data_IF_801776817197
#
_entry.id   IF_801776817197
#
_cell.length_a   1.000
_cell.length_b   1.000
_cell.length_c   1.000
_cell.angle_alpha   90.00
_cell.angle_beta   90.00
_cell.angle_gamma   90.00
#
_symmetry.space_group_name_H-M   'P 1'
#
loop_
_entity.id
_entity.type
_entity.pdbx_description
1 polymer ?
#
# COMPACT_ATOMS: atom_id res chain seq x y z
N UNK A 1 -47.84 -17.18 107.36
CA UNK A 1 -46.48 -18.07 107.11
C UNK A 1 -45.99 -16.97 106.39
N UNK A 2 -44.74 -16.56 107.08
CA UNK A 2 -44.23 -16.09 105.91
C UNK A 2 -43.09 -16.32 105.09
N UNK A 3 -43.03 -16.17 104.08
CA UNK A 3 -42.31 -17.16 102.60
C UNK A 3 -40.99 -16.24 102.67
N UNK A 4 -39.70 -16.72 102.99
CA UNK A 4 -38.11 -16.44 103.05
C UNK A 4 -37.89 -15.94 101.15
N UNK A 5 -38.23 -14.83 100.72
CA UNK A 5 -37.50 -14.86 99.70
C UNK A 5 -35.85 -15.02 99.54
N UNK A 6 -35.42 -15.85 99.22
CA UNK A 6 -34.11 -16.01 98.82
C UNK A 6 -33.22 -15.21 97.31
N UNK A 7 -32.86 -14.23 98.22
CA UNK A 7 -32.21 -13.29 97.21
C UNK A 7 -30.45 -14.06 96.43
N UNK A 8 -30.42 -14.05 95.01
CA UNK A 8 -29.71 -14.83 94.97
C UNK A 8 -28.42 -14.04 94.66
N UNK A 9 -27.19 -13.98 95.07
CA UNK A 9 -25.82 -13.13 94.48
C UNK A 9 -25.13 -13.45 93.56
N UNK A 10 -25.41 -12.88 92.27
CA UNK A 10 -24.55 -13.19 90.98
C UNK A 10 -23.13 -12.45 91.17
N UNK A 11 -22.39 -13.65 91.42
CA UNK A 11 -20.91 -13.24 91.38
C UNK A 11 -20.74 -12.60 90.02
N UNK A 12 -19.72 -11.37 90.43
CA UNK A 12 -19.48 -10.50 88.95
C UNK A 12 -17.95 -10.39 88.98
N UNK A 13 -17.34 -11.76 88.29
CA UNK A 13 -16.25 -12.23 87.71
C UNK A 13 -16.41 -12.81 87.03
N UNK A 14 -16.59 -12.12 85.81
CA UNK A 14 -16.15 -12.93 84.55
C UNK A 14 -14.50 -12.72 83.87
N UNK A 15 -13.81 -13.70 84.34
CA UNK A 15 -12.26 -13.89 84.25
C UNK A 15 -12.29 -13.67 82.75
N UNK A 16 -10.57 -13.01 82.61
CA UNK A 16 -10.02 -12.66 81.41
C UNK A 16 -10.19 -13.71 80.51
N UNK A 17 -10.29 -15.16 80.68
CA UNK A 17 -10.50 -16.18 79.74
C UNK A 17 -11.92 -16.07 78.67
N UNK A 18 -12.84 -15.18 79.14
CA UNK A 18 -14.81 -15.36 78.71
C UNK A 18 -14.75 -13.99 77.72
N UNK A 19 -13.73 -13.12 77.97
CA UNK A 19 -13.33 -12.00 76.85
C UNK A 19 -12.24 -12.28 75.64
N UNK A 20 -11.49 -13.38 75.87
CA UNK A 20 -10.43 -14.10 74.45
C UNK A 20 -11.45 -13.71 73.47
N UNK A 21 -12.51 -14.47 72.67
CA UNK A 21 -13.14 -14.12 71.50
C UNK A 21 -13.43 -13.12 71.25
N UNK A 22 -14.01 -12.10 72.27
CA UNK A 22 -14.07 -10.91 71.55
C UNK A 22 -12.86 -9.92 71.69
N UNK A 23 -11.66 -10.11 72.30
CA UNK A 23 -10.43 -9.44 72.07
C UNK A 23 -9.84 -10.10 70.84
N UNK A 24 -10.12 -11.33 70.32
CA UNK A 24 -9.53 -11.93 69.04
C UNK A 24 -9.88 -11.15 67.87
N UNK A 25 -11.77 -11.44 67.33
CA UNK A 25 -13.01 -10.50 66.65
C UNK A 25 -12.15 -8.96 67.29
N UNK A 26 -11.71 -8.40 68.05
CA UNK A 26 -11.28 -6.82 67.92
C UNK A 26 -10.11 -6.95 67.06
N UNK A 27 -8.81 -7.67 67.34
CA UNK A 27 -7.96 -7.77 66.35
C UNK A 27 -7.94 -7.88 65.16
N UNK A 28 -8.61 -9.32 64.66
CA UNK A 28 -9.01 -9.09 63.42
C UNK A 28 -9.46 -7.87 63.00
N UNK A 29 -10.38 -6.79 63.37
CA UNK A 29 -10.89 -5.71 63.01
C UNK A 29 -9.75 -4.89 62.76
N UNK A 30 -8.96 -4.60 63.43
CA UNK A 30 -7.59 -3.79 63.55
C UNK A 30 -6.89 -4.16 62.61
N UNK A 31 -6.78 -5.58 62.52
CA UNK A 31 -5.46 -5.83 61.83
C UNK A 31 -6.29 -5.52 59.61
N UNK A 32 -7.77 -5.81 59.62
CA UNK A 32 -8.37 -5.23 58.74
C UNK A 32 -8.69 -3.90 57.90
N UNK A 33 -8.40 -3.27 59.09
CA UNK A 33 -8.47 -1.68 59.16
C UNK A 33 -7.75 -1.07 58.86
N UNK A 34 -6.18 -2.00 58.86
CA UNK A 34 -4.96 -1.19 58.90
C UNK A 34 -4.46 -1.86 57.27
N UNK A 35 -4.97 -2.67 56.61
CA UNK A 35 -5.08 -4.02 55.68
C UNK A 35 -5.92 -2.41 54.64
N UNK A 36 -6.88 -1.87 55.08
CA UNK A 36 -7.96 -1.24 54.33
C UNK A 36 -6.86 0.19 53.79
N UNK A 37 -6.70 0.34 55.01
CA UNK A 37 -5.88 1.77 54.31
C UNK A 37 -4.73 1.55 53.78
N UNK A 38 -3.81 0.40 53.55
CA UNK A 38 -2.74 0.31 52.91
C UNK A 38 -3.21 -0.43 51.90
N UNK A 39 -4.29 -0.69 51.11
CA UNK A 39 -5.03 -0.87 50.13
C UNK A 39 -5.56 0.18 49.35
N UNK A 40 -5.75 0.99 49.96
CA UNK A 40 -6.37 2.65 49.36
C UNK A 40 -5.29 3.34 48.90
N UNK A 41 -4.32 2.92 49.24
CA UNK A 41 -3.16 4.26 49.02
C UNK A 41 -2.36 3.69 47.69
N UNK A 42 -2.14 2.46 47.28
CA UNK A 42 -1.93 1.37 46.29
C UNK A 42 -2.81 1.19 45.70
N UNK A 43 -4.07 1.30 45.85
CA UNK A 43 -5.09 0.96 44.61
C UNK A 43 -6.08 1.81 44.52
N UNK A 44 -6.35 3.47 43.81
CA UNK A 44 -7.02 4.01 43.88
C UNK A 44 -8.32 3.54 43.28
N UNK A 45 -9.52 3.58 43.78
CA UNK A 45 -10.73 3.19 43.34
C UNK A 45 -11.19 3.96 42.09
N UNK A 46 -10.75 4.61 41.66
CA UNK A 46 -11.20 5.10 40.37
C UNK A 46 -11.88 4.55 39.37
N UNK A 47 -11.95 3.22 39.65
CA UNK A 47 -12.82 2.49 39.00
C UNK A 47 -14.42 2.23 39.14
N UNK A 48 -14.52 3.29 40.14
CA UNK A 48 -16.31 3.42 40.12
C UNK A 48 -16.82 4.75 40.22
N UNK A 49 -16.07 5.66 39.75
CA UNK A 49 -16.49 6.65 39.52
C UNK A 49 -17.18 7.22 38.40
N UNK A 50 -18.14 6.93 38.42
CA UNK A 50 -19.36 6.78 37.36
C UNK A 50 -19.82 8.53 36.90
N UNK A 51 -18.33 8.58 36.41
CA UNK A 51 -18.49 9.39 34.84
C UNK A 51 -18.65 8.63 33.80
N UNK A 52 -19.81 8.48 33.61
CA UNK A 52 -20.96 8.14 31.81
C UNK A 52 -19.83 8.41 31.38
N UNK A 53 -18.40 7.99 31.03
CA UNK A 53 -17.42 7.83 29.28
C UNK A 53 -18.42 7.03 28.87
N UNK A 54 -19.02 7.35 27.70
CA UNK A 54 -19.54 6.49 26.41
C UNK A 54 -17.80 5.98 26.30
N UNK A 55 -17.61 4.87 27.01
CA UNK A 55 -16.64 3.49 26.36
C UNK A 55 -17.37 2.77 25.36
N UNK A 56 -18.05 3.56 24.19
CA UNK A 56 -18.06 2.54 22.99
C UNK A 56 -17.29 1.37 23.68
N UNK A 57 -18.02 0.27 23.30
CA UNK A 57 -17.87 -1.66 23.45
C UNK A 57 -17.39 -1.43 22.10
N UNK A 58 -16.03 -0.92 21.75
CA UNK A 58 -15.37 -1.05 20.43
C UNK A 58 -15.47 -2.88 20.26
N UNK A 59 -16.67 -3.36 20.09
CA UNK A 59 -16.48 -4.57 19.21
C UNK A 59 -15.23 -4.39 18.27
N UNK A 60 -14.52 -5.59 18.74
CA UNK A 60 -13.17 -5.80 17.55
C UNK A 60 -13.76 -6.62 17.31
N UNK A 61 -14.25 -6.04 15.86
CA UNK A 61 -14.36 -6.51 14.37
C UNK A 61 -13.05 -6.53 13.91
N UNK A 62 -12.96 -7.60 13.82
CA UNK A 62 -11.53 -8.13 13.36
C UNK A 62 -11.28 -8.42 11.84
N UNK A 63 -11.58 -6.96 10.83
CA UNK A 63 -11.24 -7.06 9.42
C UNK A 63 -10.34 -7.88 9.09
N UNK A 64 -10.88 -8.12 8.09
CA UNK A 64 -9.23 -9.37 7.57
C UNK A 64 -9.67 -9.12 6.26
N UNK A 65 -8.20 -8.84 5.55
CA UNK A 65 -8.45 -8.38 3.76
C UNK A 65 -7.10 -9.18 3.47
N UNK A 66 -6.83 -10.22 1.99
CA UNK A 66 -5.77 -10.70 1.83
C UNK A 66 -6.04 -10.55 0.09
N UNK A 67 -5.15 -10.94 -0.29
CA UNK A 67 -4.45 -10.61 -1.77
C UNK A 67 -4.90 -12.63 -1.63
N UNK A 68 -5.48 -12.47 -3.17
CA UNK A 68 -5.24 -13.98 -3.38
C UNK A 68 -4.72 -14.55 -4.78
N UNK A 69 -4.46 -13.11 -5.37
CA UNK A 69 -3.48 -12.81 -6.44
C UNK A 69 -2.57 -12.13 -6.95
N UNK A 70 -2.23 -11.91 -7.38
CA UNK A 70 -1.15 -13.00 -7.72
C UNK A 70 -0.75 -14.02 -6.41
N UNK A 71 -0.14 -14.96 -6.60
CA UNK A 71 0.81 -16.15 -5.75
C UNK A 71 2.17 -15.41 -5.56
N UNK A 72 2.49 -15.55 -4.33
CA UNK A 72 4.12 -15.47 -3.71
C UNK A 72 5.02 -15.78 -4.89
N UNK A 73 5.85 -15.19 -5.02
CA UNK A 73 7.24 -15.33 -5.85
C UNK A 73 6.66 -15.50 -7.49
N UNK A 74 5.52 -15.40 -7.55
CA UNK A 74 4.89 -15.81 -9.30
C UNK A 74 5.87 -14.96 -10.14
N UNK A 75 6.16 -15.55 -11.44
CA UNK A 75 6.96 -14.86 -12.40
C UNK A 75 5.77 -14.92 -13.38
N UNK A 76 5.98 -13.58 -13.89
CA UNK A 76 5.05 -13.45 -15.34
C UNK A 76 6.37 -13.09 -16.55
N UNK A 77 6.17 -13.82 -17.43
CA UNK A 77 6.36 -13.76 -19.09
C UNK A 77 5.92 -12.90 -20.02
N UNK A 78 5.64 -12.25 -20.18
CA UNK A 78 4.98 -11.19 -21.15
C UNK A 78 5.55 -11.25 -22.31
N UNK A 79 5.43 -11.50 -23.59
CA UNK A 79 5.65 -11.04 -24.62
C UNK A 79 5.10 -9.56 -24.98
N UNK A 80 4.07 -9.15 -24.25
CA UNK A 80 4.07 -7.38 -24.96
C UNK A 80 3.46 -6.78 -23.38
N UNK A 81 3.72 -5.69 -23.27
CA UNK A 81 3.22 -4.44 -22.42
C UNK A 81 1.26 -4.31 -22.38
N UNK A 82 0.85 -4.91 -23.34
CA UNK A 82 -0.82 -4.50 -23.08
C UNK A 82 -1.01 -6.39 -22.02
N UNK A 83 -0.45 -6.65 -22.15
CA UNK A 83 -0.67 -8.38 -20.39
C UNK A 83 -0.67 -7.35 -19.30
N UNK A 84 -1.37 -7.99 -18.64
CA UNK A 84 -2.08 -7.65 -16.85
C UNK A 84 -1.46 -8.73 -15.78
N UNK A 85 -1.62 -8.38 -14.82
CA UNK A 85 -0.91 -9.06 -13.94
C UNK A 85 -2.35 -9.21 -13.16
N UNK A 86 -3.52 -9.80 -13.04
CA UNK A 86 -4.71 -10.15 -12.25
C UNK A 86 -4.58 -10.19 -10.49
N UNK A 87 -4.97 -8.74 -10.32
CA UNK A 87 -4.96 -8.59 -8.58
C UNK A 87 -6.15 -8.77 -8.12
N UNK A 88 -6.43 -9.98 -7.50
CA UNK A 88 -7.61 -10.33 -6.77
C UNK A 88 -7.49 -10.41 -4.91
N UNK A 89 -8.12 -9.76 -4.32
CA UNK A 89 -8.49 -9.47 -2.98
C UNK A 89 -9.99 -10.05 -2.51
N UNK A 90 -9.53 -10.82 -0.66
CA UNK A 90 -10.60 -11.18 -0.45
C UNK A 90 -10.52 -10.24 0.88
N UNK A 91 -11.92 -10.20 1.36
CA UNK A 91 -12.18 -9.42 2.46
C UNK A 91 -13.03 -10.05 2.86
N UNK A 92 -13.19 -9.86 5.06
CA UNK A 92 -14.04 -10.11 5.60
C UNK A 92 -14.45 -9.07 6.27
N UNK A 93 -15.81 -8.85 7.05
CA UNK A 93 -16.66 -8.46 7.92
C UNK A 93 -16.33 -6.38 7.96
N UNK A 94 -15.90 -6.50 6.34
CA UNK A 94 -16.06 -4.76 5.92
C UNK A 94 -17.09 -4.80 5.02
N UNK A 95 -17.63 -5.13 4.55
CA UNK A 95 -19.17 -4.82 4.18
C UNK A 95 -20.16 -4.00 5.06
N UNK A 96 -20.14 -3.11 4.62
CA UNK A 96 -21.49 -2.31 5.20
C UNK A 96 -21.17 -1.11 6.10
N UNK A 97 -19.40 -0.80 5.91
CA UNK A 97 -18.79 0.53 6.12
C UNK A 97 -18.75 0.61 5.63
N UNK A 98 -18.58 2.62 5.75
CA UNK A 98 -17.92 3.20 4.09
C UNK A 98 -16.44 2.99 4.37
N UNK A 99 -15.71 1.60 4.16
CA UNK A 99 -14.02 1.52 3.76
C UNK A 99 -14.09 1.47 2.70
N UNK A 100 -12.95 1.53 2.10
CA UNK A 100 -12.19 1.49 0.84
C UNK A 100 -11.01 0.59 0.53
N UNK A 101 -11.03 -0.18 -0.26
CA UNK A 101 -9.45 -1.00 -0.43
C UNK A 101 -8.68 -0.94 -1.14
N UNK A 102 -7.73 0.17 -0.64
CA UNK A 102 -6.43 0.95 -1.40
C UNK A 102 -5.31 -0.65 -2.10
N UNK A 103 -4.81 -0.90 -3.51
CA UNK A 103 -4.24 -1.87 -3.73
C UNK A 103 -2.77 -0.54 -3.70
N UNK A 104 -1.38 -0.86 -3.00
CA UNK A 104 -0.34 -0.34 -3.03
C UNK A 104 0.48 -0.95 -3.93
N UNK A 105 1.16 -0.65 -4.55
CA UNK A 105 2.34 -1.74 -5.18
C UNK A 105 4.08 -0.69 -4.56
N UNK A 106 4.79 -1.38 -4.74
CA UNK A 106 6.26 -0.99 -3.61
C UNK A 106 6.42 -0.21 -2.85
N UNK A 107 5.32 -0.63 -1.73
CA UNK A 107 5.13 0.18 -0.52
C UNK A 107 4.50 2.23 -0.77
N UNK A 108 4.03 2.12 -2.15
CA UNK A 108 4.65 3.45 -2.19
C UNK A 108 2.85 3.80 -3.29
N UNK A 109 2.71 3.45 -4.37
CA UNK A 109 1.97 4.08 -5.50
C UNK A 109 0.65 3.17 -5.14
N UNK A 110 -0.10 3.75 -4.86
CA UNK A 110 -1.89 3.35 -4.87
C UNK A 110 -2.48 3.09 -6.45
N UNK A 111 -2.71 2.05 -7.10
CA UNK A 111 -2.80 1.93 -8.50
C UNK A 111 -4.58 1.43 -8.16
N UNK A 112 -4.71 1.33 -7.27
CA UNK A 112 -6.44 1.31 -7.52
C UNK A 112 -7.33 1.54 -6.05
N UNK A 113 -8.31 2.15 -5.93
CA UNK A 113 -9.10 2.37 -5.14
C UNK A 113 -11.08 1.24 -5.19
N UNK A 114 -10.87 0.16 -4.49
CA UNK A 114 -12.32 0.09 -4.12
C UNK A 114 -13.05 0.54 -3.22
N UNK A 115 -14.41 0.62 -3.54
CA UNK A 115 -15.51 1.18 -2.86
C UNK A 115 -16.82 -0.46 -2.31
N UNK A 116 -16.44 -1.32 -2.90
CA UNK A 116 -17.73 -2.58 -3.01
C UNK A 116 -17.01 -3.80 -3.87
N UNK A 117 -17.35 -4.63 -3.34
CA UNK A 117 -16.80 -5.94 -3.69
C UNK A 117 -17.40 -6.20 -5.54
N UNK A 118 -16.91 -6.88 -6.34
CA UNK A 118 -15.97 -7.74 -6.31
C UNK A 118 -14.40 -7.18 -6.37
N UNK A 119 -13.37 -7.81 -5.63
CA UNK A 119 -11.90 -6.42 -5.54
C UNK A 119 -11.02 -7.46 -6.38
N UNK A 120 -11.65 -6.94 -7.82
CA UNK A 120 -10.64 -7.46 -9.07
C UNK A 120 -10.11 -6.45 -9.78
N UNK A 121 -9.09 -6.63 -10.06
CA UNK A 121 -7.95 -5.57 -10.95
C UNK A 121 -6.99 -5.85 -12.04
N UNK A 122 -7.00 -5.77 -13.12
CA UNK A 122 -6.21 -6.04 -14.03
C UNK A 122 -5.07 -5.47 -14.26
N UNK A 123 -4.05 -5.02 -13.76
CA UNK A 123 -2.78 -4.39 -13.50
C UNK A 123 -1.96 -4.40 -14.85
N UNK A 124 -1.98 -3.22 -15.29
CA UNK A 124 -0.70 -3.37 -16.16
C UNK A 124 0.85 -2.87 -15.82
N UNK A 125 1.85 -4.03 -15.62
CA UNK A 125 3.07 -3.11 -15.34
C UNK A 125 3.55 -2.35 -16.30
N UNK A 126 4.34 -1.07 -15.66
CA UNK A 126 4.78 -0.12 -16.68
C UNK A 126 6.49 -0.59 -17.09
N UNK A 127 6.64 -1.20 -16.70
CA UNK A 127 8.05 -1.97 -16.73
C UNK A 127 8.44 -3.42 -16.31
N UNK A 128 9.37 -4.14 -16.76
CA UNK A 128 9.72 -5.65 -16.07
C UNK A 128 10.63 -4.80 -14.75
N UNK A 129 10.93 -5.83 -13.82
CA UNK A 129 10.78 -5.70 -12.81
C UNK A 129 10.07 -6.51 -11.30
N UNK A 130 10.78 -6.43 -10.20
CA UNK A 130 10.24 -7.17 -9.14
C UNK A 130 9.14 -6.44 -8.69
N UNK A 131 8.09 -6.97 -8.16
CA UNK A 131 6.96 -5.96 -7.72
C UNK A 131 6.36 -5.89 -6.01
N UNK A 132 6.13 -5.80 -5.30
CA UNK A 132 5.63 -5.72 -3.83
C UNK A 132 4.30 -5.07 -3.93
N UNK A 133 3.24 -6.62 -3.93
CA UNK A 133 1.78 -5.74 -3.75
C UNK A 133 1.39 -5.67 -2.32
N UNK A 134 0.86 -4.86 -1.98
CA UNK A 134 -0.14 -4.93 -0.53
C UNK A 134 -1.55 -4.26 -0.76
N UNK A 135 -2.78 -4.55 -0.11
CA UNK A 135 -3.69 -4.08 -0.24
C UNK A 135 -3.98 -3.25 1.53
N UNK A 136 -4.46 -2.23 1.57
CA UNK A 136 -4.84 -1.60 3.07
C UNK A 136 -6.19 -1.02 2.86
N UNK A 137 -6.85 -1.11 3.88
CA UNK A 137 -7.90 -1.13 4.10
C UNK A 137 -8.45 0.28 4.82
N UNK A 138 -8.75 1.44 4.34
CA UNK A 138 -8.76 2.80 4.59
C UNK A 138 -10.30 2.93 5.38
N UNK A 139 -10.42 3.71 6.44
CA UNK A 139 -11.47 4.67 6.56
C UNK A 139 -12.21 5.63 5.96
N UNK A 140 -13.23 6.34 6.19
CA UNK A 140 -13.44 7.10 5.82
C UNK A 140 -12.27 9.10 5.58
N UNK A 141 -11.45 8.95 6.66
CA UNK A 141 -10.74 9.56 6.94
C UNK A 141 -9.25 9.20 6.08
N UNK A 142 -9.62 8.59 5.75
CA UNK A 142 -7.78 7.91 4.84
C UNK A 142 -6.98 7.10 5.84
N UNK A 143 -7.57 6.99 7.29
CA UNK A 143 -6.31 6.09 7.70
C UNK A 143 -6.38 4.82 7.83
N UNK A 144 -5.61 4.40 7.50
CA UNK A 144 -4.84 2.76 7.60
C UNK A 144 -5.59 1.81 8.43
N UNK A 145 -6.50 1.06 8.71
CA UNK A 145 -6.81 -0.10 9.59
C UNK A 145 -6.55 -1.14 9.56
N UNK A 146 -6.31 -2.04 8.75
CA UNK A 146 -5.67 -3.11 8.37
C UNK A 146 -4.61 -3.40 6.97
N UNK A 147 -3.84 -4.24 7.22
CA UNK A 147 -3.14 -4.63 6.07
C UNK A 147 -3.16 -5.65 5.50
N UNK A 148 -3.25 -6.55 4.32
CA UNK A 148 -3.08 -7.71 3.68
C UNK A 148 -1.62 -8.21 3.71
N UNK A 149 -1.40 -9.65 3.15
CA UNK A 149 -0.22 -9.99 2.89
C UNK A 149 0.42 -9.40 2.02
N UNK A 150 2.12 -9.32 2.51
CA UNK A 150 2.82 -8.86 1.06
C UNK A 150 2.67 -9.54 0.01
N UNK A 151 2.90 -9.57 -1.06
CA UNK A 151 2.96 -10.32 -2.09
C UNK A 151 4.07 -10.05 -3.08
N UNK A 152 4.97 -10.86 -3.32
CA UNK A 152 6.35 -10.20 -4.48
C UNK A 152 6.04 -11.27 -5.42
N UNK A 153 5.93 -10.66 -6.65
CA UNK A 153 5.97 -11.29 -7.86
C UNK A 153 7.12 -10.73 -8.50
N UNK A 154 7.76 -11.17 -9.92
CA UNK A 154 8.65 -11.07 -11.13
C UNK A 154 7.85 -10.80 -12.67
N UNK A 155 8.12 -9.83 -12.66
CA UNK A 155 7.65 -9.55 -14.20
C UNK A 155 8.67 -8.82 -15.44
N UNK A 156 8.73 -10.18 -16.11
CA UNK A 156 9.59 -10.12 -17.60
C UNK A 156 8.51 -9.94 -18.62
N UNK A 157 9.75 -8.80 -19.54
CA UNK A 157 9.21 -9.02 -20.90
C UNK A 157 10.37 -9.59 -21.72
N UNK A 158 9.69 -10.84 -22.28
CA UNK A 158 10.10 -11.87 -23.49
C UNK A 158 10.04 -10.66 -24.63
N UNK A 159 11.00 -9.54 -25.24
CA UNK A 159 10.97 -9.40 -26.49
C UNK A 159 11.21 -10.51 -26.89
N UNK A 160 10.05 -11.12 -28.19
CA UNK A 160 10.44 -12.27 -29.58
C UNK A 160 11.01 -11.44 -30.18
N UNK A 161 12.72 -11.12 -30.18
CA UNK A 161 13.44 -11.22 -31.27
C UNK A 161 12.75 -11.52 -32.57
N UNK A 162 11.89 -10.70 -33.45
CA UNK A 162 11.17 -11.26 -34.37
C UNK A 162 12.83 -11.67 -35.11
N UNK A 163 13.38 -12.30 -35.73
CA UNK A 163 13.96 -12.93 -36.54
C UNK A 163 14.21 -12.17 -37.75
N UNK A 164 14.99 -11.28 -38.17
CA UNK A 164 15.10 -10.50 -39.13
C UNK A 164 15.58 -11.48 -40.37
N UNK A 165 14.86 -12.91 -40.68
CA UNK A 165 14.64 -13.29 -41.69
C UNK A 165 14.58 -12.19 -43.18
N UNK A 166 15.56 -12.49 -43.90
CA UNK A 166 15.33 -11.46 -45.61
C UNK A 166 14.54 -12.61 -46.20
N UNK A 167 13.77 -11.55 -46.67
CA UNK A 167 12.99 -12.25 -48.04
C UNK A 167 11.83 -11.07 -48.34
N UNK A 168 12.33 -10.32 -49.44
CA UNK A 168 12.12 -10.32 -50.68
C UNK A 168 10.72 -10.67 -50.90
N UNK A 169 10.01 -9.75 -51.72
CA UNK A 169 8.78 -9.45 -52.70
C UNK A 169 8.07 -10.77 -52.43
N UNK A 170 6.80 -10.56 -52.16
CA UNK A 170 5.48 -10.96 -52.80
C UNK A 170 4.28 -11.01 -52.12
N UNK A 171 3.69 -9.92 -52.53
CA UNK A 171 1.76 -9.67 -52.37
C UNK A 171 1.29 -10.76 -51.64
N UNK A 172 0.07 -9.87 -50.90
CA UNK A 172 -0.90 -10.19 -50.08
C UNK A 172 -1.59 -10.95 -49.57
N UNK A 173 -2.02 -11.52 -48.59
CA UNK A 173 -3.21 -10.24 -48.27
C UNK A 173 -3.33 -10.85 -46.58
N UNK A 174 -3.92 -9.78 -45.98
CA UNK A 174 -4.99 -9.37 -44.85
C UNK A 174 -5.53 -8.39 -43.49
N UNK A 175 -6.14 -7.76 -43.55
CA UNK A 175 -6.26 -6.48 -42.67
C UNK A 175 -5.36 -6.19 -41.95
N UNK A 176 -4.80 -4.69 -42.36
CA UNK A 176 -4.19 -3.98 -41.45
C UNK A 176 -5.32 -2.63 -42.25
N UNK A 177 -5.78 -1.59 -41.52
CA UNK A 177 -6.25 -0.61 -41.26
C UNK A 177 -5.47 0.49 -42.24
N UNK A 178 -5.95 1.47 -43.18
CA UNK A 178 -5.37 2.47 -43.72
C UNK A 178 -4.67 3.26 -42.83
N UNK A 179 -3.61 3.37 -43.07
CA UNK A 179 -2.99 3.99 -43.49
C UNK A 179 -1.95 4.86 -44.81
N UNK A 180 -2.17 5.63 -44.99
CA UNK A 180 -1.95 6.42 -46.31
C UNK A 180 -0.32 5.74 -46.67
N UNK A 181 -0.46 5.36 -47.68
CA UNK A 181 1.22 4.71 -47.86
C UNK A 181 2.13 5.80 -48.41
N UNK A 182 3.24 5.94 -47.74
CA UNK A 182 3.70 6.52 -47.13
C UNK A 182 3.72 8.03 -45.50
N UNK A 183 2.85 7.74 -45.38
CA UNK A 183 2.52 8.18 -43.94
C UNK A 183 3.54 7.96 -43.07
N UNK A 184 3.93 8.70 -42.13
CA UNK A 184 4.95 8.79 -41.03
C UNK A 184 4.12 7.79 -39.85
N UNK A 185 4.87 6.83 -39.51
CA UNK A 185 4.90 6.15 -38.10
C UNK A 185 5.80 5.91 -37.17
N UNK A 186 5.41 6.33 -36.13
CA UNK A 186 6.37 6.79 -34.39
C UNK A 186 6.11 6.22 -33.42
N UNK A 187 7.21 5.14 -32.64
CA UNK A 187 6.90 4.73 -31.82
C UNK A 187 8.41 4.67 -30.80
N UNK A 188 8.05 5.30 -29.64
CA UNK A 188 9.20 5.79 -28.69
C UNK A 188 9.00 3.81 -27.51
N UNK A 189 10.88 4.14 -27.31
CA UNK A 189 11.14 3.20 -26.70
C UNK A 189 12.08 3.98 -25.66
N UNK A 190 12.35 3.75 -24.27
CA UNK A 190 13.07 3.83 -23.06
C UNK A 190 14.35 2.75 -23.38
N UNK A 191 15.17 2.84 -24.22
CA UNK A 191 17.07 1.85 -24.55
C UNK A 191 17.30 1.77 -22.42
N UNK A 192 17.04 3.50 -21.98
CA UNK A 192 18.27 3.25 -20.89
C UNK A 192 17.50 4.39 -19.80
N UNK A 193 17.81 3.76 -18.32
CA UNK A 193 17.03 4.69 -17.53
C UNK A 193 15.70 3.49 -16.76
N UNK A 194 15.18 4.14 -15.79
CA UNK A 194 15.76 5.17 -14.82
C UNK A 194 17.21 5.22 -13.89
N UNK A 195 18.17 5.82 -14.10
CA UNK A 195 19.54 6.19 -13.67
C UNK A 195 19.74 7.15 -13.06
N UNK A 196 19.91 6.97 -11.55
CA UNK A 196 20.07 7.84 -10.99
C UNK A 196 22.19 8.62 -10.85
N UNK A 197 22.09 10.07 -11.12
CA UNK A 197 22.98 10.61 -11.51
C UNK A 197 22.95 11.45 -9.77
N UNK A 198 24.75 11.31 -8.89
CA UNK A 198 24.34 11.63 -7.85
C UNK A 198 24.82 13.10 -7.94
N UNK A 199 25.82 13.46 -8.89
CA UNK A 199 26.67 14.74 -9.11
C UNK A 199 25.41 15.67 -9.35
N UNK A 200 24.18 15.55 -9.77
CA UNK A 200 22.80 16.46 -9.99
C UNK A 200 21.33 16.43 -9.33
N UNK A 201 21.81 15.10 -8.61
CA UNK A 201 20.29 14.90 -8.12
C UNK A 201 19.22 14.60 -8.64
N UNK A 202 19.52 13.70 -10.28
CA UNK A 202 18.57 14.12 -11.49
C UNK A 202 18.54 12.57 -11.49
N UNK A 203 17.27 11.83 -12.37
CA UNK A 203 16.88 10.60 -12.78
C UNK A 203 17.11 10.82 -14.32
N UNK A 204 18.11 10.51 -14.84
CA UNK A 204 17.94 10.24 -16.42
C UNK A 204 17.32 9.23 -17.21
N UNK A 205 16.48 9.15 -18.41
CA UNK A 205 15.99 8.37 -19.34
C UNK A 205 16.90 8.60 -20.63
N UNK A 206 17.10 7.68 -21.14
CA UNK A 206 17.28 7.99 -22.66
C UNK A 206 16.06 6.84 -22.86
N UNK A 207 15.43 7.55 -24.77
CA UNK A 207 14.59 7.38 -25.04
C UNK A 207 14.87 7.55 -26.84
N UNK A 208 14.95 6.48 -27.46
CA UNK A 208 14.98 6.44 -28.86
C UNK A 208 13.29 6.30 -29.46
N UNK A 209 13.17 7.27 -31.01
CA UNK A 209 12.04 7.24 -31.38
C UNK A 209 12.42 5.97 -33.02
N UNK A 210 11.46 5.37 -33.00
CA UNK A 210 11.31 4.34 -34.17
C UNK A 210 10.59 4.71 -34.89
N UNK A 211 11.26 5.12 -36.13
CA UNK A 211 10.27 6.18 -37.22
C UNK A 211 10.29 5.59 -38.71
N UNK A 212 8.92 5.10 -39.22
CA UNK A 212 8.93 4.91 -40.59
C UNK A 212 8.34 5.60 -41.16
N UNK A 213 8.30 5.64 -42.49
CA UNK A 213 7.60 6.66 -43.86
C UNK A 213 8.02 7.38 -44.81
N UNK A 214 7.78 7.14 -46.40
CA UNK A 214 8.70 7.75 -47.31
C UNK A 214 8.06 8.99 -47.94
N UNK A 215 8.25 9.80 -48.19
CA UNK A 215 9.96 10.51 -47.89
C UNK A 215 10.22 10.26 -45.93
N UNK A 216 11.59 10.72 -45.59
CA UNK A 216 11.77 9.89 -44.76
C UNK A 216 11.69 10.86 -43.76
N UNK A 217 10.59 11.01 -42.37
CA UNK A 217 10.40 11.57 -41.33
C UNK A 217 11.37 12.27 -40.55
N UNK A 218 11.10 13.59 -40.29
CA UNK A 218 11.52 13.98 -39.53
C UNK A 218 11.12 14.20 -38.00
N UNK A 219 11.87 14.14 -36.90
CA UNK A 219 11.31 13.62 -35.49
C UNK A 219 11.39 14.95 -34.94
N UNK A 220 10.72 15.17 -34.08
CA UNK A 220 10.83 16.46 -32.81
C UNK A 220 10.25 15.94 -31.35
N UNK A 221 11.08 15.96 -30.27
CA UNK A 221 10.95 15.84 -28.74
C UNK A 221 9.97 16.90 -28.60
N UNK A 222 9.39 16.82 -27.02
CA UNK A 222 8.90 17.80 -26.34
C UNK A 222 10.00 18.56 -25.33
N UNK A 223 11.17 17.74 -25.13
CA UNK A 223 11.84 17.95 -24.42
C UNK A 223 13.32 17.05 -25.02
N UNK A 224 14.51 18.06 -24.81
CA UNK A 224 15.60 16.93 -24.56
C UNK A 224 16.32 18.08 -23.73
N UNK A 225 17.55 17.28 -22.75
CA UNK A 225 18.34 17.76 -21.93
C UNK A 225 19.32 17.23 -22.05
N UNK A 226 19.97 17.19 -23.68
CA UNK A 226 21.28 16.45 -24.17
C UNK A 226 21.86 17.09 -25.17
N UNK A 227 20.80 18.52 -25.11
CA UNK A 227 20.92 19.60 -26.56
C UNK A 227 21.25 18.41 -27.83
N UNK A 228 20.48 17.33 -27.86
CA UNK A 228 21.06 16.98 -29.43
C UNK A 228 22.51 15.88 -29.68
N UNK A 229 23.00 15.76 -28.09
CA UNK A 229 23.86 14.85 -28.57
C UNK A 229 24.01 13.49 -29.22
N UNK A 230 22.87 12.95 -28.93
CA UNK A 230 22.77 11.53 -29.50
C UNK A 230 22.07 11.37 -30.72
N UNK A 231 21.82 12.19 -31.10
CA UNK A 231 21.60 12.37 -32.85
C UNK A 231 19.54 12.61 -32.66
N UNK A 232 19.20 12.93 -34.09
CA UNK A 232 17.77 13.60 -34.12
C UNK A 232 16.93 11.94 -33.43
N UNK A 233 16.70 10.71 -33.63
CA UNK A 233 15.82 10.18 -32.77
C UNK A 233 16.05 9.58 -31.54
N UNK A 234 16.96 10.30 -30.73
CA UNK A 234 17.66 10.28 -29.74
C UNK A 234 17.31 10.98 -28.47
N UNK A 235 16.88 11.42 -27.35
CA UNK A 235 16.62 12.07 -26.43
C UNK A 235 16.97 11.58 -25.27
N UNK A 236 17.84 12.72 -24.25
CA UNK A 236 17.98 12.58 -22.65
C UNK A 236 16.85 13.17 -21.93
N UNK A 237 16.21 12.56 -21.07
CA UNK A 237 15.18 13.59 -20.07
C UNK A 237 15.78 13.32 -18.50
N UNK A 238 15.37 14.61 -18.09
CA UNK A 238 16.03 14.84 -16.70
C UNK A 238 14.90 15.06 -15.72
N UNK A 239 15.06 14.02 -15.13
CA UNK A 239 13.85 14.19 -14.00
C UNK A 239 14.17 14.60 -12.95
N UNK A 240 14.16 15.41 -12.07
CA UNK A 240 14.32 15.73 -10.57
C UNK A 240 13.82 15.40 -9.40
N UNK A 241 14.38 14.91 -8.35
CA UNK A 241 13.59 14.43 -7.09
C UNK A 241 12.23 15.71 -6.65
N UNK A 242 11.09 14.59 -6.43
CA UNK A 242 9.89 15.25 -6.29
C UNK A 242 9.05 15.87 -7.45
N UNK A 243 9.52 16.21 -8.64
CA UNK A 243 8.86 16.42 -9.53
C UNK A 243 7.67 15.47 -10.03
N UNK A 244 6.47 16.49 -10.52
CA UNK A 244 5.91 15.83 -11.59
C UNK A 244 5.62 14.53 -12.48
N UNK A 245 5.42 13.58 -12.41
CA UNK A 245 5.59 12.71 -13.62
C UNK A 245 5.58 13.65 -15.02
N UNK A 246 6.49 12.99 -15.85
CA UNK A 246 6.32 14.01 -17.52
C UNK A 246 6.02 12.97 -18.60
N UNK A 247 5.16 13.52 -19.17
CA UNK A 247 5.06 12.49 -20.37
C UNK A 247 5.90 13.39 -21.63
N UNK A 248 6.95 12.43 -21.96
CA UNK A 248 7.32 12.61 -23.13
C UNK A 248 6.63 12.70 -24.27
N UNK A 249 6.57 13.42 -25.39
CA UNK A 249 5.86 13.49 -26.92
C UNK A 249 6.64 13.76 -27.48
N UNK A 250 6.85 12.73 -28.45
CA UNK A 250 7.25 12.83 -30.17
C UNK A 250 6.46 12.93 -31.32
N UNK A 251 6.85 14.15 -32.14
CA UNK A 251 6.28 13.86 -33.57
C UNK A 251 7.24 13.71 -34.52
N UNK A 252 6.08 12.64 -35.38
CA UNK A 252 7.22 12.38 -36.67
C UNK A 252 6.65 13.08 -37.92
N UNK A 253 7.36 13.94 -38.85
CA UNK A 253 6.60 14.67 -39.86
C UNK A 253 7.41 14.54 -41.15
N UNK A 254 6.81 14.02 -42.02
CA UNK A 254 7.22 14.12 -43.94
C UNK A 254 5.83 14.75 -44.70
N UNK A 255 5.78 14.58 -45.54
CA UNK A 255 5.28 15.58 -46.75
C UNK A 255 3.84 14.98 -46.67
N UNK A 256 3.88 13.44 -46.37
CA UNK A 256 2.98 12.88 -46.95
C UNK A 256 1.49 13.08 -45.36
N UNK A 257 2.36 13.24 -44.31
CA UNK A 257 1.68 13.43 -42.85
C UNK A 257 2.83 13.80 -41.74
N UNK A 258 1.69 13.46 -40.41
CA UNK A 258 2.44 13.27 -39.38
C UNK A 258 1.54 12.34 -38.29
N UNK A 259 2.76 11.64 -37.37
CA UNK A 259 2.73 10.64 -36.51
C UNK A 259 3.06 11.49 -35.15
N UNK A 260 1.95 11.34 -33.81
CA UNK A 260 2.83 11.24 -32.34
C UNK A 260 2.57 10.08 -31.77
N UNK A 261 3.51 10.27 -31.09
CA UNK A 261 3.86 9.15 -29.50
C UNK A 261 4.35 9.56 -28.86
N UNK A 262 3.65 8.89 -27.28
CA UNK A 262 4.16 9.76 -26.08
C UNK A 262 4.32 8.87 -25.10
N UNK A 263 4.83 8.51 -24.01
CA UNK A 263 5.96 7.88 -22.72
C UNK A 263 5.78 8.72 -22.01
N UNK A 264 5.18 7.98 -20.60
CA UNK A 264 5.04 8.41 -19.17
C UNK A 264 6.59 8.30 -18.82
N UNK A 265 6.95 9.37 -18.34
CA UNK A 265 8.16 9.10 -17.45
C UNK A 265 8.22 9.12 -15.85
N UNK A 266 8.94 8.75 -14.58
CA UNK A 266 8.42 9.01 -13.17
C UNK A 266 9.90 8.75 -12.75
N UNK A 267 9.84 9.72 -11.24
CA UNK A 267 11.05 9.70 -10.97
C UNK A 267 11.17 8.31 -10.30
N UNK A 268 12.39 7.45 -10.21
CA UNK A 268 12.36 6.18 -9.75
C UNK A 268 13.89 5.71 -9.33
N UNK A 269 14.45 6.75 -9.12
CA UNK A 269 16.11 7.05 -9.03
C UNK A 269 16.54 6.93 -7.51
N UNK A 270 17.22 6.81 -6.89
CA UNK A 270 18.16 6.85 -5.71
C UNK A 270 17.54 5.69 -4.57
N UNK A 271 18.87 5.65 -3.39
CA UNK A 271 18.38 4.91 -2.51
C UNK A 271 17.32 5.36 -1.42
N UNK A 272 16.86 4.19 -1.21
CA UNK A 272 15.68 4.51 -0.09
C UNK A 272 15.92 4.82 0.85
N UNK A 273 15.72 6.16 1.23
CA UNK A 273 16.24 6.91 2.56
C UNK A 273 15.41 5.52 3.50
N UNK A 274 16.19 5.04 4.13
CA UNK A 274 15.94 5.11 5.44
C UNK A 274 14.88 5.77 5.89
N UNK A 275 14.06 5.58 6.42
CA UNK A 275 13.14 6.36 7.75
C UNK A 275 13.56 5.81 8.96
N UNK A 276 14.15 6.78 9.56
CA UNK A 276 14.76 6.98 10.52
C UNK A 276 14.06 7.41 12.14
#
# INVERSE_FOLDING_TARGET
>A
MQEKVKKKKYNKYTGIADRFPFIIIAVIFAIAIIFIFQFKDRYPLTFFSGKITETQQTESASYSILITSPANNQVFNFVSKNEYVPVEVKSEEIEGFDYRINIVINDKDTIKTFNSPPYKYDWKPPIAGEYVVVANLVDSSNEILSSSNSIKFVVNYTVEETAVESITSTDSSDTISTSEDGSPTIMLRIYEGPVYSEFDDICYYRVEAVVTGDPEPTVTFSKDDSSGVWGPLKTQINLKRNSPNYTLTAIAKNSVGESVDSISLYWGCGPLTRQQ
#
